data_IF_906590079986
#
_entry.id   IF_906590079986
#
_cell.length_a   1.000
_cell.length_b   1.000
_cell.length_c   1.000
_cell.angle_alpha   90.00
_cell.angle_beta   90.00
_cell.angle_gamma   90.00
#
_symmetry.space_group_name_H-M   'P 1'
#
loop_
_entity.id
_entity.type
_entity.pdbx_description
1 polymer ?
#
# COMPACT_ATOMS: atom_id res chain seq x y z
N UNK A 1 -15.25 2.40 8.07
CA UNK A 1 -13.81 2.19 8.30
C UNK A 1 -13.32 0.53 6.99
N UNK A 2 -13.66 0.81 5.76
CA UNK A 2 -13.27 -0.37 5.25
C UNK A 2 -11.40 -0.76 4.96
N UNK A 3 -11.22 -1.42 5.13
CA UNK A 3 -10.28 -2.36 5.45
C UNK A 3 -10.05 -3.30 4.66
N UNK A 4 -9.04 -3.46 3.69
CA UNK A 4 -8.21 -4.39 2.92
C UNK A 4 -6.53 -5.00 3.54
N UNK A 5 -6.33 -6.18 3.41
CA UNK A 5 -5.10 -6.44 3.35
C UNK A 5 -5.19 -6.85 2.20
N UNK A 6 -3.61 -6.09 1.15
CA UNK A 6 -3.39 -6.54 -0.29
C UNK A 6 -1.87 -7.35 -0.20
N UNK A 7 -2.34 -8.62 -0.74
CA UNK A 7 -0.62 -9.34 -0.85
C UNK A 7 0.03 -9.34 -2.23
N UNK A 8 1.01 -8.49 -2.38
CA UNK A 8 1.15 -8.22 -3.74
C UNK A 8 2.58 -9.06 -3.85
N UNK A 9 2.69 -9.95 -5.17
CA UNK A 9 3.62 -10.78 -4.99
C UNK A 9 4.64 -9.94 -6.00
N UNK A 10 5.60 -9.61 -6.05
CA UNK A 10 7.07 -9.31 -6.19
C UNK A 10 7.23 -10.39 -7.28
N UNK A 11 7.38 -9.65 -8.55
CA UNK A 11 8.32 -10.49 -9.53
C UNK A 11 9.32 -11.43 -9.59
N UNK A 12 9.87 -12.33 -10.10
CA UNK A 12 11.12 -12.93 -9.68
C UNK A 12 12.31 -12.22 -10.23
N UNK A 13 13.29 -11.96 -9.65
CA UNK A 13 14.24 -10.94 -9.63
C UNK A 13 14.33 -9.51 -9.74
N UNK A 14 12.99 -9.14 -9.23
CA UNK A 14 12.51 -7.65 -8.94
C UNK A 14 12.63 -7.27 -7.41
N UNK A 15 13.15 -8.28 -6.71
CA UNK A 15 13.53 -8.58 -5.44
C UNK A 15 13.92 -6.72 -4.79
N UNK A 16 14.97 -6.46 -5.65
CA UNK A 16 15.86 -5.04 -5.47
C UNK A 16 15.00 -3.93 -5.46
N UNK A 17 13.97 -3.61 -6.67
CA UNK A 17 13.64 -2.48 -6.92
C UNK A 17 12.19 -2.57 -6.11
N UNK A 18 11.87 -3.88 -6.00
CA UNK A 18 10.69 -3.56 -4.73
C UNK A 18 11.11 -2.78 -3.49
N UNK A 19 12.33 -3.41 -3.03
CA UNK A 19 13.09 -2.70 -1.85
C UNK A 19 13.47 -1.51 -2.45
N UNK A 20 13.83 -0.91 -3.30
CA UNK A 20 13.90 0.90 -3.87
C UNK A 20 12.54 1.41 -3.72
N UNK A 21 11.67 0.80 -4.21
CA UNK A 21 10.24 1.10 -3.98
C UNK A 21 9.78 1.54 -2.50
N UNK A 22 9.54 0.71 -1.82
CA UNK A 22 9.85 0.69 -0.11
C UNK A 22 10.49 1.57 0.33
N UNK A 23 11.79 1.84 0.19
CA UNK A 23 12.50 2.93 0.64
C UNK A 23 11.87 4.50 -0.02
N UNK A 24 11.61 4.27 -1.35
CA UNK A 24 10.54 5.71 -1.93
C UNK A 24 9.85 5.73 -1.01
N UNK A 25 8.86 4.92 -0.76
CA UNK A 25 7.32 5.33 0.04
C UNK A 25 7.91 5.91 1.17
N UNK A 26 8.82 5.25 2.32
CA UNK A 26 9.24 5.77 3.04
C UNK A 26 9.69 7.09 3.45
N UNK A 27 10.53 7.33 2.40
CA UNK A 27 11.62 8.86 2.18
C UNK A 27 10.31 9.70 1.86
N UNK A 28 8.97 9.71 1.50
CA UNK A 28 8.70 10.89 0.84
C UNK A 28 7.16 10.28 2.06
N UNK A 29 7.28 10.15 3.29
CA UNK A 29 6.04 9.74 4.52
C UNK A 29 5.40 10.50 4.27
N UNK A 30 5.97 11.98 4.68
CA UNK A 30 4.93 13.65 4.55
C UNK A 30 4.19 14.05 3.97
N UNK A 31 4.16 14.16 2.52
CA UNK A 31 3.91 14.25 1.12
C UNK A 31 2.56 13.28 1.03
N UNK A 32 3.29 11.72 0.76
CA UNK A 32 2.27 10.74 0.91
C UNK A 32 0.83 10.53 1.86
N UNK A 33 1.18 11.09 2.99
CA UNK A 33 0.13 11.19 4.29
C UNK A 33 -0.58 12.15 3.51
N UNK A 34 -0.12 13.59 3.56
CA UNK A 34 -1.34 14.57 2.64
C UNK A 34 -2.02 13.98 1.46
N UNK A 35 -1.58 13.14 0.90
CA UNK A 35 -2.39 12.70 -0.38
C UNK A 35 -3.32 11.66 -0.27
N UNK A 36 -3.47 10.88 1.27
CA UNK A 36 -4.20 9.91 1.96
C UNK A 36 -5.16 10.92 2.24
N UNK A 37 -5.43 12.18 2.91
CA UNK A 37 -5.91 12.63 3.30
C UNK A 37 -6.85 13.03 2.25
N UNK A 38 -6.55 13.24 0.95
CA UNK A 38 -7.51 13.80 0.06
C UNK A 38 -8.43 12.19 -0.26
N UNK A 39 -7.85 11.37 -0.26
CA UNK A 39 -8.33 9.78 -0.23
C UNK A 39 -9.23 9.27 0.35
N UNK A 40 -9.54 10.12 1.54
CA UNK A 40 -9.92 9.82 2.88
C UNK A 40 -9.45 8.51 3.54
N UNK A 41 -8.11 8.11 3.40
CA UNK A 41 -7.63 7.15 3.79
C UNK A 41 -7.43 7.38 4.91
N UNK A 42 -7.08 6.80 5.86
CA UNK A 42 -6.77 6.73 7.44
C UNK A 42 -5.17 6.24 8.11
N UNK A 43 -5.10 4.89 7.12
CA UNK A 43 -3.70 4.47 7.46
C UNK A 43 -2.96 3.75 5.87
N UNK A 44 -1.83 3.73 5.42
CA UNK A 44 -1.28 2.41 4.67
C UNK A 44 -0.28 1.90 5.35
N UNK A 45 0.11 0.63 5.49
CA UNK A 45 1.11 0.39 6.10
C UNK A 45 1.61 -0.85 5.36
N UNK A 46 2.79 -1.06 5.15
CA UNK A 46 3.27 -1.65 4.38
C UNK A 46 4.35 -3.25 5.05
N UNK A 47 4.31 -4.58 4.81
CA UNK A 47 5.32 -5.29 5.45
C UNK A 47 5.70 -5.97 4.28
N UNK A 48 6.65 -7.01 4.81
CA UNK A 48 7.52 -7.89 3.39
C UNK A 48 7.75 -9.45 4.24
N UNK A 49 7.26 -10.09 3.79
CA UNK A 49 7.35 -11.18 3.58
C UNK A 49 7.91 -12.76 2.56
N UNK A 50 8.75 -13.59 3.52
CA UNK A 50 9.37 -14.53 2.26
C UNK A 50 8.64 -16.40 2.58
N UNK A 51 8.46 -16.56 1.19
CA UNK A 51 7.10 -17.62 1.42
C UNK A 51 7.42 -18.58 0.35
N UNK A 52 8.33 -19.85 0.45
CA UNK A 52 8.62 -20.64 -0.27
C UNK A 52 9.60 -20.27 -1.22
N UNK A 53 10.40 -19.32 -0.78
CA UNK A 53 11.68 -18.18 -2.03
C UNK A 53 11.05 -16.88 -2.85
N UNK A 54 9.97 -16.78 -2.36
CA UNK A 54 9.08 -15.69 -3.20
C UNK A 54 8.92 -14.42 -2.23
N UNK A 55 9.19 -13.16 -2.29
CA UNK A 55 8.72 -12.35 -2.01
C UNK A 55 7.38 -11.63 -2.15
N UNK A 56 7.14 -11.07 -1.12
CA UNK A 56 5.65 -10.61 -1.08
C UNK A 56 5.73 -8.97 -0.13
N UNK A 57 5.03 -8.24 -0.77
CA UNK A 57 5.22 -7.25 0.02
C UNK A 57 3.27 -6.92 0.53
N UNK A 58 3.06 -6.98 1.56
CA UNK A 58 1.78 -6.90 1.95
C UNK A 58 1.66 -5.02 2.33
N UNK A 59 0.40 -4.77 1.71
CA UNK A 59 -0.27 -3.89 1.96
C UNK A 59 -1.14 -3.55 3.08
N UNK A 60 -1.14 -3.01 4.03
CA UNK A 60 -2.34 -2.94 5.19
C UNK A 60 -2.97 -1.72 4.60
N UNK A 61 -4.35 -2.15 4.02
CA UNK A 61 -5.08 -0.35 3.69
C UNK A 61 -6.20 -0.01 4.72
N UNK A 62 -6.93 1.13 5.35
CA UNK A 62 -7.88 1.35 6.45
C UNK A 62 -8.40 3.00 5.62
N UNK A 63 -9.56 2.96 5.31
CA UNK A 63 -10.14 4.34 4.23
C UNK A 63 -11.42 4.63 4.81
N UNK A 64 -11.96 5.50 4.64
CA UNK A 64 -13.81 5.42 4.57
C UNK A 64 -14.45 4.48 3.21
N UNK A 65 -14.22 4.27 2.06
CA UNK A 65 -14.51 3.74 1.69
C UNK A 65 -13.22 3.25 0.91
N UNK A 66 -12.32 2.05 0.48
CA UNK A 66 -11.10 1.85 -0.13
C UNK A 66 -11.60 1.73 -1.54
N UNK A 67 -12.24 2.03 -2.29
CA UNK A 67 -12.65 1.52 -3.73
C UNK A 67 -12.50 3.43 -4.41
N UNK A 68 -13.46 4.00 -3.47
CA UNK A 68 -12.85 5.75 -3.49
C UNK A 68 -11.18 5.71 -3.41
N UNK A 69 -11.03 5.53 -2.73
CA UNK A 69 -9.77 5.84 -2.50
C UNK A 69 -8.77 5.78 -3.31
N UNK A 70 -9.28 4.24 -3.73
CA UNK A 70 -8.01 3.76 -4.99
C UNK A 70 -8.44 4.40 -6.20
N UNK A 71 -9.74 4.98 -6.64
CA UNK A 71 -10.04 5.40 -7.78
C UNK A 71 -9.82 7.17 -7.64
N UNK A 72 -9.38 7.76 -6.62
CA UNK A 72 -8.98 8.95 -6.29
C UNK A 72 -7.58 9.42 -6.74
N UNK A 73 -7.07 7.97 -5.48
CA UNK A 73 -5.54 7.86 -6.44
C UNK A 73 -4.75 7.71 -7.61
N UNK A 74 -5.80 6.93 -8.12
CA UNK A 74 -5.59 6.23 -9.83
C UNK A 74 -5.97 7.59 -10.63
N UNK A 75 -6.51 8.92 -10.10
CA UNK A 75 -7.17 9.93 -10.71
C UNK A 75 -6.19 11.22 -10.44
N UNK A 76 -5.13 10.73 -9.17
CA UNK A 76 -4.33 11.91 -8.74
C UNK A 76 -3.43 12.20 -10.11
N UNK A 77 -2.68 13.59 -10.60
CA UNK A 77 -2.06 14.28 -10.94
C UNK A 77 -0.53 13.88 -10.36
N UNK A 78 -0.77 14.08 -9.14
CA UNK A 78 0.84 13.87 -7.79
C UNK A 78 1.96 12.82 -8.66
N UNK A 79 2.93 13.77 -8.80
CA UNK A 79 4.28 13.14 -9.42
C UNK A 79 4.45 11.86 -8.45
N UNK A 80 4.08 11.91 -7.15
CA UNK A 80 4.74 10.64 -6.04
C UNK A 80 3.59 9.80 -6.33
N UNK A 81 2.49 9.86 -6.66
CA UNK A 81 1.34 8.38 -7.05
C UNK A 81 2.03 7.53 -8.22
N UNK A 82 2.24 8.61 -9.64
CA UNK A 82 2.82 8.11 -10.86
C UNK A 82 4.01 7.52 -10.30
N UNK A 83 5.06 8.19 -9.80
CA UNK A 83 5.93 7.50 -9.83
C UNK A 83 6.57 5.63 -8.47
N UNK A 84 5.15 5.92 -7.57
CA UNK A 84 4.19 4.80 -6.52
C UNK A 84 3.94 3.88 -7.78
N UNK A 85 3.48 3.94 -8.63
CA UNK A 85 2.91 3.24 -9.87
C UNK A 85 3.67 2.82 -10.72
N UNK A 86 4.53 3.73 -10.96
CA UNK A 86 5.42 2.74 -12.00
C UNK A 86 6.31 1.98 -11.33
N UNK A 87 6.41 2.12 -10.15
CA UNK A 87 7.31 0.75 -8.95
C UNK A 87 6.72 0.05 -9.08
N UNK A 88 5.24 -0.33 -9.05
CA UNK A 88 4.47 -1.42 -8.64
C UNK A 88 4.47 -1.99 -9.91
N UNK A 89 4.04 -1.17 -11.08
CA UNK A 89 3.90 -2.12 -12.33
C UNK A 89 5.48 -2.45 -12.73
N UNK A 90 6.64 -1.91 -12.37
CA UNK A 90 7.92 -2.41 -12.71
C UNK A 90 8.02 -4.01 -11.82
N UNK A 91 7.89 -4.09 -10.31
CA UNK A 91 8.19 -4.94 -9.36
C UNK A 91 6.59 -5.96 -9.07
N UNK A 92 5.55 -5.47 -9.23
CA UNK A 92 4.92 -6.26 -8.47
C UNK A 92 4.01 -7.24 -10.12
N UNK A 93 4.01 -8.63 -10.00
CA UNK A 93 2.47 -9.12 -10.58
C UNK A 93 1.23 -9.19 -9.78
N UNK A 94 0.43 -8.44 -10.56
CA UNK A 94 -0.75 -7.83 -10.53
C UNK A 94 -1.67 -9.10 -10.51
N UNK A 95 -1.21 -10.01 -11.34
CA UNK A 95 -2.09 -10.84 -11.72
C UNK A 95 -2.30 -12.46 -10.75
N UNK A 96 -0.82 -12.39 -9.70
CA UNK A 96 -0.69 -13.43 -8.54
C UNK A 96 -0.04 -13.07 -7.45
N UNK A 97 -0.89 -12.22 -6.95
CA UNK A 97 -1.44 -11.57 -5.79
C UNK A 97 -3.00 -12.07 -5.01
N UNK A 98 -3.46 -11.17 -4.21
CA UNK A 98 -4.87 -11.67 -3.45
C UNK A 98 -5.21 -10.25 -2.72
N UNK A 99 -6.46 -9.78 -2.81
CA UNK A 99 -7.19 -9.09 -1.54
C UNK A 99 -7.83 -9.60 -0.66
N UNK A 100 -7.67 -9.70 0.48
CA UNK A 100 -8.06 -9.58 1.91
C UNK A 100 -8.72 -8.97 2.61
N UNK A 101 -10.32 -9.25 2.82
CA UNK A 101 -10.97 -8.57 3.26
C UNK A 101 -11.00 -8.84 4.86
N UNK A 102 -11.26 -7.69 5.39
CA UNK A 102 -10.70 -7.63 7.19
C UNK A 102 -12.05 -8.08 7.56
N UNK A 103 -12.10 -9.89 8.31
CA UNK A 103 -12.94 -10.25 8.75
C UNK A 103 -13.36 -9.43 10.58
N UNK A 104 -12.84 -9.06 11.53
CA UNK A 104 -12.51 -8.22 12.51
C UNK A 104 -11.28 -7.46 12.64
N UNK A 105 -11.62 -6.15 13.34
CA UNK A 105 -10.59 -5.41 13.87
C UNK A 105 -10.95 -4.83 15.57
N UNK A 106 -10.19 -4.86 16.30
CA UNK A 106 -10.23 -4.20 17.77
C UNK A 106 -9.35 -3.02 17.83
N UNK A 107 -9.85 -1.96 17.93
CA UNK A 107 -8.75 -0.76 18.11
C UNK A 107 -8.99 -0.46 20.03
N UNK A 108 -7.95 0.68 19.94
CA UNK A 108 -8.17 1.70 20.79
C UNK A 108 -7.97 2.79 20.57
N UNK A 109 -7.42 3.49 19.38
CA UNK A 109 -6.87 4.63 18.75
C UNK A 109 -6.77 5.85 19.40
N UNK A 110 -8.11 5.80 20.39
CA UNK A 110 -8.27 6.71 21.10
C UNK A 110 -6.72 7.20 22.64
N UNK A 111 -6.33 6.25 22.82
CA UNK A 111 -5.28 5.75 23.48
C UNK A 111 -3.86 6.11 22.82
N UNK A 112 -3.59 6.43 21.84
CA UNK A 112 -2.75 6.45 21.06
C UNK A 112 -2.45 7.49 20.60
N UNK A 113 -1.78 8.35 22.00
CA UNK A 113 -1.31 9.18 22.10
C UNK A 113 0.06 9.93 20.83
N UNK A 114 -0.14 9.84 19.99
CA UNK A 114 1.09 10.20 18.54
C UNK A 114 1.55 11.80 19.71
#
# INVERSE_FOLDING_TARGET
>A
MDIKLYKLKVKKGKEKVAKEWLAFLKENTDQGSQLLKNEKAYLEAYFCAKESGTMYVYMFFAAEDVDYSNKTAKKSKSPLDEKHFAYMKECINLLAGDIMDCLFYMDNLEDLKT
#
